data_IF_900023074273
#
_entry.id   IF_900023074273
#
_cell.length_a   1.000
_cell.length_b   1.000
_cell.length_c   1.000
_cell.angle_alpha   90.00
_cell.angle_beta   90.00
_cell.angle_gamma   90.00
#
_symmetry.space_group_name_H-M   'P 1'
#
loop_
_entity.id
_entity.type
_entity.pdbx_description
1 polymer ?
#
# COMPACT_ATOMS: atom_id res chain seq x y z
N UNK A 1 -21.59 4.74 17.62
CA UNK A 1 -22.15 4.79 16.08
C UNK A 1 -20.66 3.69 15.25
N UNK A 2 -21.04 2.80 14.29
CA UNK A 2 -19.61 2.76 14.18
C UNK A 2 -20.11 2.85 12.24
N UNK A 3 -19.93 3.87 11.72
CA UNK A 3 -19.80 4.26 10.14
C UNK A 3 -19.35 3.34 9.81
N UNK A 4 -18.37 2.74 9.98
CA UNK A 4 -17.80 1.40 8.74
C UNK A 4 -18.81 0.10 8.35
N UNK A 5 -19.26 0.05 9.78
CA UNK A 5 -20.28 -1.09 9.57
C UNK A 5 -21.96 -0.57 8.61
N UNK A 6 -22.24 0.46 8.54
CA UNK A 6 -23.53 0.71 8.08
C UNK A 6 -23.16 1.37 6.50
N UNK A 7 -22.56 0.17 5.85
CA UNK A 7 -22.52 0.43 4.33
C UNK A 7 -20.54 0.68 3.60
N UNK A 8 -20.84 1.21 2.36
CA UNK A 8 -19.67 1.81 1.25
C UNK A 8 -19.21 3.05 2.31
N UNK A 9 -18.67 3.75 3.14
CA UNK A 9 -18.58 4.79 3.76
C UNK A 9 -17.03 4.96 2.86
N UNK A 10 -16.07 4.72 2.54
CA UNK A 10 -14.55 4.69 2.01
C UNK A 10 -14.77 4.01 0.09
N UNK A 11 -13.81 4.90 -0.17
CA UNK A 11 -13.66 4.63 -1.47
C UNK A 11 -12.92 3.06 -1.80
N UNK A 12 -12.79 2.31 -3.45
CA UNK A 12 -12.51 1.00 -3.60
C UNK A 12 -10.80 1.64 -2.94
N UNK A 13 -10.39 -0.01 -2.53
CA UNK A 13 -8.96 -0.21 -1.87
C UNK A 13 -8.68 1.21 -0.71
N UNK A 14 -9.52 1.59 0.17
CA UNK A 14 -9.28 2.41 1.78
C UNK A 14 -9.92 1.55 2.55
N UNK A 15 -9.38 1.76 3.51
CA UNK A 15 -9.74 1.21 5.11
C UNK A 15 -10.71 2.68 5.58
N UNK A 16 -11.60 2.18 6.36
CA UNK A 16 -12.22 2.32 6.94
C UNK A 16 -11.77 2.75 8.56
N UNK A 17 -11.38 3.47 9.37
CA UNK A 17 -11.06 3.69 10.59
C UNK A 17 -12.08 4.29 11.84
N UNK A 18 -12.85 4.00 12.59
CA UNK A 18 -13.69 4.64 13.19
C UNK A 18 -12.76 5.64 14.53
N UNK A 19 -13.15 6.88 14.63
CA UNK A 19 -12.68 7.44 15.76
C UNK A 19 -13.56 8.09 16.70
N UNK A 20 -13.05 8.25 17.85
CA UNK A 20 -14.20 8.89 18.44
C UNK A 20 -14.97 9.92 17.92
N UNK A 21 -16.37 10.22 17.97
CA UNK A 21 -17.10 11.16 17.43
C UNK A 21 -17.09 11.71 15.41
N UNK A 22 -16.37 10.16 14.94
CA UNK A 22 -16.52 10.54 13.60
C UNK A 22 -15.80 9.07 12.90
N UNK A 23 -15.42 9.33 11.57
CA UNK A 23 -14.57 8.13 11.15
C UNK A 23 -13.20 9.29 10.06
N UNK A 24 -12.82 8.15 9.97
CA UNK A 24 -11.79 8.93 8.66
C UNK A 24 -11.92 7.19 7.65
N UNK A 25 -11.62 7.41 6.44
CA UNK A 25 -10.72 6.39 5.51
C UNK A 25 -9.50 6.71 4.69
N UNK A 26 -8.46 5.87 5.59
CA UNK A 26 -7.11 5.80 4.73
C UNK A 26 -7.12 4.71 3.83
N UNK A 27 -5.83 5.29 3.15
CA UNK A 27 -5.46 4.06 1.74
C UNK A 27 -5.17 2.73 2.65
N UNK A 28 -5.31 1.48 1.97
CA UNK A 28 -4.87 0.35 2.24
C UNK A 28 -3.29 0.75 2.18
N UNK A 29 -2.53 -0.51 2.81
CA UNK A 29 -1.33 -0.56 2.27
C UNK A 29 -1.01 -0.69 1.35
N UNK A 30 0.26 -0.10 0.43
CA UNK A 30 0.31 -0.04 -0.74
C UNK A 30 -0.14 0.81 -1.59
N UNK A 31 -1.31 1.33 -1.34
CA UNK A 31 -1.98 2.15 -1.92
C UNK A 31 -1.73 4.00 -1.69
N UNK A 32 -2.00 5.12 -2.30
CA UNK A 32 -1.82 6.22 -2.11
C UNK A 32 -2.33 7.04 -2.62
N UNK A 33 -3.00 8.44 -1.91
CA UNK A 33 -4.18 9.06 -2.41
C UNK A 33 -3.67 9.74 -3.11
N UNK A 34 -4.49 9.98 -4.30
CA UNK A 34 -4.49 10.84 -5.38
C UNK A 34 -5.16 12.04 -5.30
N UNK A 35 -5.15 13.19 -5.76
CA UNK A 35 -5.76 14.49 -5.71
C UNK A 35 -7.19 14.44 -5.74
N UNK A 36 -7.80 13.64 -6.82
CA UNK A 36 -8.73 12.55 -6.64
C UNK A 36 -9.93 12.23 -5.62
N UNK A 37 -8.88 11.98 -4.14
CA UNK A 37 -9.31 11.66 -2.76
C UNK A 37 -10.13 9.31 -3.56
N UNK A 38 -9.30 9.51 -4.52
CA UNK A 38 -8.51 8.18 -5.20
C UNK A 38 -7.81 7.13 -4.31
N UNK A 39 -7.57 5.87 -3.93
CA UNK A 39 -7.03 5.21 -3.24
C UNK A 39 -6.52 4.32 -4.96
N UNK A 40 -5.14 4.91 -5.30
CA UNK A 40 -4.27 4.20 -6.35
C UNK A 40 -3.41 3.42 -6.11
N UNK A 41 -2.94 2.20 -6.62
CA UNK A 41 -1.42 1.85 -6.77
C UNK A 41 -0.10 2.73 -6.07
N UNK A 42 0.34 2.27 -5.17
CA UNK A 42 1.53 2.89 -4.91
C UNK A 42 2.92 2.35 -5.64
N UNK A 43 3.11 2.86 -6.49
CA UNK A 43 4.34 1.84 -7.09
C UNK A 43 5.52 2.42 -6.52
N UNK A 44 6.13 1.81 -5.30
CA UNK A 44 7.28 1.68 -4.40
C UNK A 44 8.02 1.50 -5.19
N UNK A 45 8.57 0.65 -6.31
CA UNK A 45 9.30 1.18 -7.11
C UNK A 45 9.84 1.96 -7.56
N UNK A 46 8.79 2.72 -8.26
CA UNK A 46 9.23 4.22 -8.70
C UNK A 46 9.55 5.60 -7.63
N UNK A 47 9.21 5.34 -6.42
CA UNK A 47 9.27 6.21 -5.10
C UNK A 47 10.78 6.07 -4.79
N UNK A 48 10.79 4.45 -4.84
CA UNK A 48 12.13 4.30 -4.17
C UNK A 48 12.87 3.34 -4.83
N UNK A 49 14.12 3.45 -6.17
CA UNK A 49 14.20 2.60 -7.03
C UNK A 49 15.25 1.48 -6.41
N UNK A 50 15.94 2.18 -4.75
CA UNK A 50 16.88 1.20 -4.17
C UNK A 50 16.46 0.57 -3.46
N UNK A 51 15.27 0.21 -3.03
CA UNK A 51 14.01 -0.65 -1.98
C UNK A 51 14.89 -1.94 -2.21
N UNK A 52 14.84 -2.67 -3.31
CA UNK A 52 15.16 -4.20 -3.23
C UNK A 52 16.65 -4.23 -3.92
N UNK A 53 17.63 -3.05 -3.17
CA UNK A 53 18.76 -3.58 -3.75
C UNK A 53 19.63 -4.45 -3.60
N UNK A 54 20.37 -5.68 -3.75
CA UNK A 54 20.93 -5.85 -4.89
C UNK A 54 19.72 -5.99 -6.19
N UNK A 55 18.65 -6.65 -5.46
CA UNK A 55 17.91 -7.05 -6.24
C UNK A 55 16.70 -6.48 -7.61
N UNK A 56 15.55 -6.69 -8.07
CA UNK A 56 15.26 -5.99 -9.02
C UNK A 56 13.88 -5.74 -8.14
N UNK A 57 13.25 -4.71 -8.43
CA UNK A 57 11.78 -4.03 -8.01
C UNK A 57 10.72 -4.57 -8.81
N UNK A 58 10.00 -5.08 -8.51
CA UNK A 58 8.27 -5.55 -9.29
C UNK A 58 7.13 -4.98 -8.37
N UNK A 59 6.75 -4.06 -9.27
CA UNK A 59 5.27 -3.49 -8.86
C UNK A 59 4.24 -4.26 -9.07
N UNK A 60 3.37 -4.32 -7.51
CA UNK A 60 2.09 -5.29 -7.86
C UNK A 60 0.89 -4.39 -7.31
N UNK A 61 -0.13 -4.67 -7.34
CA UNK A 61 -1.31 -3.81 -7.12
C UNK A 61 -1.47 -4.39 -5.22
N UNK A 62 -1.39 -3.03 -4.43
CA UNK A 62 -1.32 -2.78 -3.35
C UNK A 62 -0.38 -3.37 -3.09
N UNK A 63 0.76 -4.09 -3.22
CA UNK A 63 1.84 -4.23 -2.69
C UNK A 63 2.97 -4.24 -4.13
N UNK A 64 4.40 -5.01 -3.69
CA UNK A 64 5.68 -4.81 -4.45
C UNK A 64 6.40 -6.42 -3.58
N UNK A 65 7.15 -6.91 -4.64
CA UNK A 65 7.95 -7.62 -4.39
C UNK A 65 9.27 -7.22 -5.05
N UNK A 66 10.66 -7.73 -3.99
CA UNK A 66 11.68 -7.80 -4.93
C UNK A 66 12.14 -9.27 -4.99
N UNK A 67 12.65 -9.38 -6.26
CA UNK A 67 13.37 -10.52 -6.75
C UNK A 67 14.58 -10.25 -6.77
N UNK A 68 15.06 -10.96 -5.56
CA UNK A 68 16.53 -11.12 -5.39
C UNK A 68 17.54 -12.28 -6.00
N UNK A 69 18.99 -11.56 -6.30
CA UNK A 69 19.11 -12.68 -6.96
C UNK A 69 19.58 -13.96 -6.34
N UNK A 70 20.03 -14.96 -6.56
CA UNK A 70 20.64 -16.72 -6.37
C UNK A 70 21.56 -16.57 -5.06
N UNK A 71 20.46 -16.73 -3.54
CA UNK A 71 21.42 -16.58 -2.42
C UNK A 71 21.09 -15.82 -1.61
N UNK A 72 20.04 -14.70 -1.83
CA UNK A 72 19.77 -13.71 -0.92
C UNK A 72 18.04 -14.27 -0.63
N UNK A 73 17.42 -13.80 0.22
CA UNK A 73 16.19 -13.89 0.85
C UNK A 73 15.83 -12.67 0.42
N UNK A 74 13.81 -12.66 -0.04
CA UNK A 74 13.26 -11.73 -0.24
C UNK A 74 12.56 -11.15 1.11
N UNK A 75 12.69 -10.44 1.94
CA UNK A 75 11.87 -9.74 2.61
C UNK A 75 11.00 -8.61 2.01
N UNK A 76 10.37 -8.38 3.07
CA UNK A 76 9.34 -7.23 2.38
C UNK A 76 9.91 -6.09 2.08
N UNK A 77 10.81 -5.46 2.43
CA UNK A 77 11.42 -4.55 1.73
C UNK A 77 13.72 -4.08 1.80
N UNK A 78 13.51 -5.82 1.13
CA UNK A 78 14.80 -5.80 0.97
C UNK A 78 15.95 -7.20 0.72
N UNK A 79 16.53 -7.47 0.06
CA UNK A 79 17.38 -8.35 -0.28
C UNK A 79 18.25 -8.89 0.59
N UNK A 80 17.99 -9.57 1.82
CA UNK A 80 19.44 -9.74 2.33
C UNK A 80 19.82 -11.49 2.84
#
# INVERSE_FOLDING_TARGET
IDECQNGPVCQQNALCLNVPGSFRCECKPGYRQTPTQQCVDRNECAENPNICSPGQCIDMVGSYRCICPNGFKSTPDLCI
#
